data_IF_362948069035
#
_entry.id   IF_362948069035
#
_cell.length_a   1.000
_cell.length_b   1.000
_cell.length_c   1.000
_cell.angle_alpha   90.00
_cell.angle_beta   90.00
_cell.angle_gamma   90.00
#
_symmetry.space_group_name_H-M   'P 1'
#
loop_
_entity.id
_entity.type
_entity.pdbx_description
1 polymer ?
#
# COMPACT_ATOMS: atom_id res chain seq x y z
N UNK A 1 13.88 2.85 -4.90
CA UNK A 1 13.22 1.71 -6.08
C UNK A 1 14.08 0.38 -6.08
N UNK A 2 13.56 -0.81 -5.98
CA UNK A 2 14.13 -1.90 -5.86
C UNK A 2 15.06 -2.48 -7.59
N UNK A 3 16.03 -2.76 -6.94
CA UNK A 3 16.96 -3.19 -8.50
C UNK A 3 16.05 -4.51 -9.40
N UNK A 4 15.84 -5.10 -9.78
CA UNK A 4 15.66 -6.69 -10.40
C UNK A 4 16.18 -6.70 -12.11
N UNK A 5 17.47 -7.91 -11.97
CA UNK A 5 18.04 -8.08 -13.45
C UNK A 5 16.45 -8.14 -14.27
N UNK A 6 17.27 -7.19 -15.55
CA UNK A 6 16.17 -7.44 -16.72
C UNK A 6 14.83 -6.49 -16.16
N UNK A 7 14.72 -5.91 -15.42
CA UNK A 7 13.63 -4.97 -14.91
C UNK A 7 13.91 -3.39 -14.79
N UNK A 8 13.59 -2.56 -15.52
CA UNK A 8 13.56 -0.99 -15.21
C UNK A 8 12.32 -0.57 -14.57
N UNK A 9 12.23 -0.27 -13.60
CA UNK A 9 11.08 0.19 -12.39
C UNK A 9 11.12 1.84 -12.95
N UNK A 10 10.43 2.77 -12.74
CA UNK A 10 10.12 4.15 -12.55
C UNK A 10 8.41 4.18 -12.19
N UNK A 11 8.65 5.05 -11.00
CA UNK A 11 7.48 5.37 -10.35
C UNK A 11 7.39 6.71 -10.03
N UNK A 12 6.18 7.93 -9.74
CA UNK A 12 6.30 8.94 -10.54
C UNK A 12 5.21 9.07 -9.30
N UNK A 13 4.90 9.85 -8.77
CA UNK A 13 3.34 10.71 -7.74
C UNK A 13 3.36 11.82 -7.30
N UNK A 14 2.54 12.09 -8.62
CA UNK A 14 2.34 14.13 -8.27
C UNK A 14 1.07 14.34 -7.51
N UNK A 15 0.92 14.48 -6.32
CA UNK A 15 -0.16 15.32 -5.66
C UNK A 15 -0.70 16.20 -5.67
N UNK A 16 -2.24 16.38 -6.13
CA UNK A 16 -2.68 17.67 -6.49
C UNK A 16 -2.87 18.49 -5.56
N UNK A 17 -2.62 18.39 -4.11
CA UNK A 17 -2.13 19.01 -2.97
C UNK A 17 -1.03 18.90 -2.33
N UNK A 18 -0.79 19.28 -1.07
CA UNK A 18 0.42 19.04 -0.30
C UNK A 18 0.10 17.62 0.42
N UNK A 19 -0.62 17.18 0.91
CA UNK A 19 -1.29 15.49 0.86
C UNK A 19 -2.39 14.81 -0.10
N UNK A 20 -1.42 14.23 -0.62
CA UNK A 20 -2.75 13.11 -1.64
C UNK A 20 -3.17 11.57 -1.33
N UNK A 21 -3.93 11.41 -1.50
CA UNK A 21 -4.58 10.21 -1.32
C UNK A 21 -3.86 9.13 -2.21
N UNK A 22 -3.55 9.21 -3.05
CA UNK A 22 -2.99 8.40 -4.01
C UNK A 22 -1.15 7.74 -3.52
N UNK A 23 -1.06 6.77 -3.66
CA UNK A 23 0.52 6.32 -3.27
C UNK A 23 0.41 5.00 -4.58
N UNK A 24 2.29 4.66 -4.78
CA UNK A 24 2.73 3.56 -5.00
C UNK A 24 3.70 3.22 -3.94
N UNK A 25 3.70 1.95 -3.56
CA UNK A 25 4.69 1.08 -3.07
C UNK A 25 5.46 -0.02 -3.64
N UNK A 26 6.99 0.03 -3.34
CA UNK A 26 7.73 -1.28 -4.14
C UNK A 26 7.40 -2.20 -2.39
N UNK A 27 7.19 -3.76 -2.10
CA UNK A 27 7.28 -4.55 -1.05
C UNK A 27 7.76 -5.82 -1.32
N UNK A 28 8.66 -6.01 -1.03
CA UNK A 28 10.20 -6.97 -0.95
C UNK A 28 8.83 -8.41 -0.12
N UNK A 29 8.79 -9.32 -1.19
CA UNK A 29 8.15 -10.55 -0.62
C UNK A 29 9.14 -11.72 -0.60
N UNK A 30 8.79 -12.88 0.12
CA UNK A 30 9.37 -14.35 0.22
C UNK A 30 9.70 -14.40 -0.88
N UNK A 31 11.04 -15.36 -1.13
CA UNK A 31 11.51 -15.81 -2.32
C UNK A 31 12.27 -15.23 -2.99
N UNK A 32 12.40 -13.76 -2.99
CA UNK A 32 13.07 -12.67 -3.62
C UNK A 32 12.24 -12.19 -5.02
N UNK A 33 10.61 -12.39 -4.68
CA UNK A 33 9.54 -11.50 -5.16
C UNK A 33 9.36 -10.15 -5.03
N UNK A 34 8.83 -9.18 -5.90
CA UNK A 34 8.65 -7.77 -5.60
C UNK A 34 6.82 -7.56 -5.74
N UNK A 35 6.80 -7.44 -4.73
CA UNK A 35 4.96 -6.40 -4.48
C UNK A 35 4.99 -5.26 -5.36
N UNK A 36 4.03 -4.65 -6.10
CA UNK A 36 4.04 -3.64 -6.67
C UNK A 36 2.76 -3.39 -6.09
N UNK A 37 2.53 -2.12 -4.96
CA UNK A 37 0.83 -1.91 -4.32
C UNK A 37 0.48 -0.65 -5.17
N UNK A 38 -0.29 -0.50 -5.52
CA UNK A 38 -0.86 1.31 -6.42
C UNK A 38 -2.10 1.21 -5.87
N UNK A 39 -2.55 2.46 -4.92
CA UNK A 39 -3.68 2.49 -4.35
C UNK A 39 -4.19 3.97 -4.96
N UNK A 40 -5.57 4.47 -4.69
CA UNK A 40 -6.41 6.10 -4.85
C UNK A 40 -7.25 5.19 -3.39
N UNK A 41 -6.94 6.37 -2.39
CA UNK A 41 -7.49 6.75 -1.51
C UNK A 41 -8.84 8.02 -1.87
N UNK A 42 -10.31 7.36 -1.62
CA UNK A 42 -11.22 8.65 -1.46
C UNK A 42 -11.31 9.19 -0.65
N UNK A 43 -10.55 10.72 -0.94
CA UNK A 43 -11.10 11.84 -0.23
C UNK A 43 -10.16 12.77 -0.31
N UNK A 44 -9.67 14.11 0.61
CA UNK A 44 -8.37 14.78 0.43
C UNK A 44 -8.29 15.20 1.54
N UNK A 45 -7.05 15.83 1.93
CA UNK A 45 -6.03 16.21 3.08
C UNK A 45 -5.77 15.31 4.18
N UNK A 46 -5.79 15.89 4.97
CA UNK A 46 -5.32 14.83 5.93
C UNK A 46 -5.71 13.20 6.32
N UNK A 47 -7.06 13.16 6.36
CA UNK A 47 -7.56 11.97 7.09
C UNK A 47 -7.23 11.16 5.61
N UNK A 48 -7.35 11.60 4.82
CA UNK A 48 -7.42 10.62 3.31
C UNK A 48 -5.52 10.57 3.33
N UNK A 49 -4.38 11.27 3.79
CA UNK A 49 -3.53 11.04 4.17
C UNK A 49 -2.88 9.77 5.38
N UNK A 50 -3.81 10.15 6.12
CA UNK A 50 -3.79 8.77 7.54
C UNK A 50 -4.32 8.01 7.09
N UNK A 51 -5.13 7.78 6.60
CA UNK A 51 -5.83 6.35 5.39
C UNK A 51 -4.73 5.61 4.78
N UNK A 52 -4.77 6.56 3.79
CA UNK A 52 -3.41 5.68 2.96
C UNK A 52 -1.95 5.59 3.23
N UNK A 53 -1.52 6.45 4.53
CA UNK A 53 -0.46 5.51 5.48
C UNK A 53 -0.99 4.41 6.17
N UNK A 54 -2.26 4.50 6.95
CA UNK A 54 -2.40 2.73 7.74
C UNK A 54 -3.17 1.68 6.32
N UNK A 55 -3.26 2.02 5.14
CA UNK A 55 -3.25 1.02 4.22
C UNK A 55 -1.96 0.69 4.02
N UNK A 56 -1.12 1.16 3.45
CA UNK A 56 0.19 1.44 2.99
C UNK A 56 0.88 0.05 3.78
N UNK A 57 1.28 0.82 5.40
CA UNK A 57 1.65 0.33 6.70
C UNK A 57 1.20 -0.72 6.62
N UNK A 58 -0.25 -1.16 6.89
CA UNK A 58 -0.75 -2.23 6.89
C UNK A 58 -0.64 -3.99 5.35
N UNK A 59 -0.57 -3.44 4.12
CA UNK A 59 -0.08 -3.99 2.92
C UNK A 59 1.41 -4.48 3.24
N UNK A 60 2.51 -3.94 3.48
CA UNK A 60 3.80 -4.19 4.19
C UNK A 60 3.81 -5.13 5.16
N UNK A 61 3.15 -5.16 6.18
CA UNK A 61 2.64 -5.88 7.42
C UNK A 61 2.07 -7.74 6.92
N UNK A 62 1.39 -7.20 6.45
CA UNK A 62 0.19 -8.45 5.82
C UNK A 62 0.76 -9.44 4.45
N UNK A 63 1.79 -8.45 3.68
CA UNK A 63 2.75 -9.36 2.50
C UNK A 63 3.26 -9.92 3.44
N UNK A 64 4.29 -9.43 4.22
CA UNK A 64 5.58 -10.29 4.80
C UNK A 64 5.15 -12.02 5.47
N UNK A 65 5.49 -12.46 4.35
CA UNK A 65 5.14 -14.31 4.06
C UNK A 65 3.94 -14.64 4.11
N UNK A 66 3.22 -14.45 3.16
CA UNK A 66 1.76 -14.79 2.31
C UNK A 66 1.81 -14.43 0.85
N UNK A 67 2.04 -15.98 0.19
CA UNK A 67 2.23 -15.41 -1.53
C UNK A 67 0.71 -14.85 -1.71
N UNK A 68 -0.68 -15.36 -1.55
CA UNK A 68 -2.24 -15.29 -2.09
C UNK A 68 -2.43 -13.59 -1.74
N UNK A 69 -2.59 -13.04 -2.66
CA UNK A 69 -2.69 -11.94 -3.07
C UNK A 69 -4.10 -11.56 -1.85
N UNK A 70 -5.27 -12.73 -2.29
CA UNK A 70 -6.66 -12.51 -1.79
C UNK A 70 -6.54 -12.46 -0.32
N UNK A 71 -5.33 -13.17 0.10
CA UNK A 71 -5.28 -13.33 1.78
C UNK A 71 -5.00 -11.77 2.32
N UNK A 72 -3.65 -11.60 1.79
CA UNK A 72 -3.24 -10.10 1.74
C UNK A 72 -4.08 -9.38 1.90
N UNK A 73 -5.06 -8.88 0.89
CA UNK A 73 -6.06 -7.74 0.81
C UNK A 73 -7.48 -8.48 1.85
N UNK A 74 -7.67 -9.13 2.02
CA UNK A 74 -8.47 -9.82 3.12
C UNK A 74 -8.13 -9.23 4.42
N UNK A 75 -6.49 -9.49 4.81
CA UNK A 75 -6.17 -8.88 6.50
C UNK A 75 -6.17 -7.22 6.15
N UNK A 76 -5.40 -6.97 5.48
CA UNK A 76 -5.24 -5.54 5.36
C UNK A 76 -6.75 -4.14 5.36
N UNK A 77 -8.01 -5.39 4.48
CA UNK A 77 -9.78 -4.76 5.01
C UNK A 77 -9.86 -4.99 6.63
N UNK A 78 -9.35 -6.23 6.70
CA UNK A 78 -9.85 -6.86 8.54
C UNK A 78 -9.40 -5.86 9.62
N UNK A 79 -8.34 -5.47 9.36
CA UNK A 79 -7.35 -4.29 10.01
C UNK A 79 -7.92 -2.81 9.96
N UNK A 80 -8.22 -2.37 8.91
CA UNK A 80 -8.50 -1.21 8.09
C UNK A 80 -10.49 -0.97 9.30
N UNK A 81 -10.96 -2.05 8.74
CA UNK A 81 -12.26 -2.13 9.41
C UNK A 81 -12.07 -1.55 11.17
N UNK A 82 -11.50 -2.78 11.49
CA UNK A 82 -10.71 -2.69 13.44
C UNK A 82 -10.36 -0.72 13.80
N UNK A 83 -10.18 -0.22 12.84
CA UNK A 83 -9.37 0.76 13.17
C UNK A 83 -10.25 2.21 12.75
N UNK A 84 -10.98 1.95 11.79
CA UNK A 84 -11.69 2.84 11.00
C UNK A 84 -13.20 3.14 11.35
N UNK A 85 -13.61 2.17 12.17
CA UNK A 85 -14.89 1.89 12.73
C UNK A 85 -14.68 3.28 14.05
N UNK A 86 -14.84 4.45 14.32
CA UNK A 86 -15.24 5.16 15.17
C UNK A 86 -16.76 4.36 15.63
N UNK A 87 -17.01 4.33 16.96
CA UNK A 87 -17.70 3.96 17.47
C UNK A 87 -18.56 5.49 17.98
#
# INVERSE_FOLDING_TARGET
>A
MPHIPGIQLSGWNRACREVGGDFYDFIELPNNNLGIALGDVSGKGIPAALLMTAVRTSLRVQAENIYSMSEVIRRVNKALIKDTRLE
#
